data_IF_348825865005
#
_entry.id   IF_348825865005
#
_cell.length_a   1.000
_cell.length_b   1.000
_cell.length_c   1.000
_cell.angle_alpha   90.00
_cell.angle_beta   90.00
_cell.angle_gamma   90.00
#
_symmetry.space_group_name_H-M   'P 1'
#
loop_
_entity.id
_entity.type
_entity.pdbx_description
1 polymer ?
#
# COMPACT_ATOMS: atom_id res chain seq x y z
N UNK A 1 -10.21 -69.64 19.26
CA UNK A 1 -9.04 -69.26 19.21
C UNK A 1 -9.38 -67.54 18.95
N UNK A 2 -9.16 -66.30 19.69
CA UNK A 2 -9.31 -65.18 19.61
C UNK A 2 -7.68 -64.32 19.21
N UNK A 3 -8.62 -63.56 18.08
CA UNK A 3 -7.43 -63.18 17.78
C UNK A 3 -6.61 -61.61 19.23
N UNK A 4 -5.35 -61.77 19.32
CA UNK A 4 -4.75 -60.71 20.08
C UNK A 4 -4.84 -59.29 19.55
N UNK A 5 -5.66 -58.70 20.78
CA UNK A 5 -5.66 -57.54 21.27
C UNK A 5 -4.58 -56.96 21.33
N UNK A 6 -4.33 -55.62 20.28
CA UNK A 6 -3.05 -54.78 20.71
C UNK A 6 -3.19 -53.64 21.33
N UNK A 7 -3.03 -53.41 22.12
CA UNK A 7 -3.04 -51.97 22.89
C UNK A 7 -2.25 -50.97 22.53
N UNK A 8 -2.78 -50.00 21.70
CA UNK A 8 -1.19 -49.09 21.75
C UNK A 8 -2.14 -47.51 22.83
N UNK A 9 -1.03 -47.36 23.88
CA UNK A 9 -1.71 -46.64 24.26
C UNK A 9 -1.66 -44.72 24.10
N UNK A 10 -2.51 -44.87 24.82
CA UNK A 10 -2.98 -43.17 24.90
C UNK A 10 -1.71 -41.92 24.04
N UNK A 11 -2.51 -41.43 23.08
CA UNK A 11 -2.00 -40.65 22.14
C UNK A 11 -3.03 -39.63 21.71
N UNK A 12 -2.85 -38.59 23.18
CA UNK A 12 -3.50 -37.46 23.20
C UNK A 12 -4.31 -36.66 22.10
N UNK A 13 -5.85 -36.60 22.55
CA UNK A 13 -6.09 -35.88 21.63
C UNK A 13 -5.60 -34.57 21.37
N UNK A 14 -5.60 -34.61 19.54
CA UNK A 14 -5.25 -33.23 18.90
C UNK A 14 -6.11 -33.02 18.69
N UNK A 15 -6.81 -31.97 19.29
CA UNK A 15 -7.75 -31.00 18.82
C UNK A 15 -7.50 -30.39 17.84
N UNK A 16 -8.41 -30.83 16.61
CA UNK A 16 -8.97 -30.44 15.55
C UNK A 16 -9.72 -29.89 16.04
N UNK A 17 -9.36 -27.98 16.46
CA UNK A 17 -10.58 -27.06 16.38
C UNK A 17 -9.75 -26.54 15.23
N UNK A 18 -10.62 -27.14 14.01
CA UNK A 18 -10.47 -26.30 12.85
C UNK A 18 -11.60 -25.24 12.98
N UNK A 19 -10.47 -24.16 13.50
CA UNK A 19 -10.64 -22.65 13.11
C UNK A 19 -10.79 -22.52 11.63
N UNK A 20 -12.08 -23.14 11.49
CA UNK A 20 -12.43 -22.64 9.94
C UNK A 20 -14.02 -21.13 10.03
N UNK A 21 -13.81 -20.50 9.45
CA UNK A 21 -14.78 -19.35 9.10
C UNK A 21 -14.72 -18.66 10.33
N UNK A 22 -13.94 -16.99 10.25
CA UNK A 22 -14.47 -16.38 10.62
C UNK A 22 -13.83 -14.59 9.76
N UNK A 23 -14.62 -14.63 8.73
CA UNK A 23 -14.25 -12.92 8.03
C UNK A 23 -15.67 -12.10 7.92
N UNK A 24 -15.79 -11.05 8.19
CA UNK A 24 -14.84 -10.44 8.63
C UNK A 24 -14.22 -10.17 10.06
N UNK A 25 -13.70 -8.68 10.55
CA UNK A 25 -13.74 -7.76 11.14
C UNK A 25 -12.09 -7.41 11.55
N UNK A 26 -12.08 -5.91 11.09
CA UNK A 26 -10.83 -5.26 11.21
C UNK A 26 -11.43 -3.98 12.41
N UNK A 27 -12.81 -3.56 12.37
CA UNK A 27 -12.79 -3.05 13.61
C UNK A 27 -14.46 -2.57 14.03
N UNK A 28 -15.31 -3.90 13.19
CA UNK A 28 -16.80 -4.13 13.72
C UNK A 28 -16.72 -5.28 14.34
N UNK A 29 -18.25 -5.10 14.58
CA UNK A 29 -18.97 -6.08 15.10
C UNK A 29 -19.82 -7.07 14.02
N UNK A 30 -19.70 -7.22 12.86
CA UNK A 30 -20.14 -8.01 12.04
C UNK A 30 -19.88 -9.52 11.74
N UNK A 31 -20.09 -10.94 11.19
CA UNK A 31 -19.26 -11.78 11.16
C UNK A 31 -19.61 -12.44 9.48
N UNK A 32 -19.57 -11.23 8.35
CA UNK A 32 -19.75 -11.88 7.27
C UNK A 32 -18.73 -12.52 5.79
N UNK A 33 -18.98 -13.04 5.43
CA UNK A 33 -18.23 -13.62 4.55
C UNK A 33 -17.91 -13.39 3.02
N UNK A 34 -17.71 -12.37 2.41
CA UNK A 34 -17.40 -12.22 1.16
C UNK A 34 -16.14 -12.26 0.88
N UNK A 35 -15.41 -13.24 -0.36
CA UNK A 35 -14.43 -12.99 -1.15
C UNK A 35 -14.13 -13.77 -2.07
N UNK A 36 -13.60 -13.38 -3.12
CA UNK A 36 -13.74 -14.03 -4.67
C UNK A 36 -12.95 -15.43 -4.71
N UNK A 37 -13.66 -16.18 -4.87
CA UNK A 37 -12.95 -17.96 -4.98
C UNK A 37 -12.41 -17.58 -6.43
N UNK A 38 -11.11 -18.40 -6.06
CA UNK A 38 -10.25 -18.69 -7.00
C UNK A 38 -10.27 -20.02 -7.80
N UNK A 39 -10.42 -19.87 -9.00
CA UNK A 39 -10.55 -21.03 -9.72
C UNK A 39 -9.11 -21.75 -9.14
N UNK A 40 -9.55 -23.50 -9.39
CA UNK A 40 -8.37 -23.95 -8.75
C UNK A 40 -7.06 -24.78 -9.70
N UNK A 41 -8.03 -24.74 -11.09
CA UNK A 41 -7.02 -24.91 -12.12
C UNK A 41 -6.19 -23.09 -12.70
N UNK A 42 -4.83 -23.01 -12.14
CA UNK A 42 -3.67 -21.96 -12.69
C UNK A 42 -3.61 -21.77 -13.94
N UNK A 43 -3.39 -23.18 -14.77
CA UNK A 43 -3.42 -22.57 -16.10
C UNK A 43 -4.30 -21.54 -16.99
N UNK A 44 -3.84 -21.05 -18.09
CA UNK A 44 -4.38 -20.02 -18.97
C UNK A 44 -5.84 -20.93 -19.62
N UNK A 45 -7.03 -21.01 -19.80
CA UNK A 45 -7.63 -21.57 -20.62
C UNK A 45 -7.21 -21.51 -22.14
N UNK A 46 -7.38 -22.47 -22.97
CA UNK A 46 -7.07 -22.64 -24.37
C UNK A 46 -7.56 -21.83 -24.98
N UNK A 47 -8.70 -21.28 -24.94
CA UNK A 47 -9.36 -19.99 -25.35
C UNK A 47 -8.98 -19.07 -25.49
N UNK A 48 -7.87 -18.25 -24.49
CA UNK A 48 -7.07 -17.22 -24.31
C UNK A 48 -5.86 -17.16 -25.41
N UNK A 49 -6.05 -16.20 -25.92
CA UNK A 49 -4.84 -16.24 -27.58
C UNK A 49 -4.21 -14.88 -26.90
N UNK A 50 -4.42 -14.13 -26.00
CA UNK A 50 -3.05 -13.47 -25.76
C UNK A 50 -2.06 -13.40 -25.08
N UNK A 51 -1.07 -13.29 -25.82
CA UNK A 51 0.52 -13.71 -25.28
C UNK A 51 1.11 -12.54 -24.14
N UNK A 52 1.78 -13.79 -23.21
CA UNK A 52 2.46 -13.34 -22.23
C UNK A 52 2.99 -11.43 -22.10
N UNK A 53 3.16 -11.25 -23.34
CA UNK A 53 4.13 -10.47 -24.00
C UNK A 53 2.94 -8.96 -23.81
N UNK A 54 2.20 -9.24 -24.70
CA UNK A 54 0.88 -8.69 -24.68
C UNK A 54 0.38 -7.64 -23.52
N UNK A 55 0.22 -8.82 -22.33
CA UNK A 55 -0.41 -8.26 -20.90
C UNK A 55 0.49 -7.50 -20.10
N UNK A 56 1.73 -7.51 -20.45
CA UNK A 56 2.84 -6.68 -20.03
C UNK A 56 2.89 -5.36 -20.21
N UNK A 57 2.58 -5.13 -22.00
CA UNK A 57 2.73 -4.40 -21.96
C UNK A 57 1.24 -3.28 -21.79
N UNK A 58 0.13 -4.01 -21.92
CA UNK A 58 -0.85 -3.65 -21.91
C UNK A 58 -1.16 -3.07 -19.82
N UNK A 59 -0.64 -3.55 -19.18
CA UNK A 59 0.10 -3.42 -18.17
C UNK A 59 0.74 -1.92 -17.52
N UNK A 60 1.53 -2.04 -18.75
CA UNK A 60 2.51 -0.64 -18.68
C UNK A 60 1.67 0.79 -19.43
N UNK A 61 1.01 0.16 -20.32
CA UNK A 61 0.25 1.55 -20.84
C UNK A 61 -0.72 2.04 -19.97
N UNK A 62 -1.94 1.27 -18.97
CA UNK A 62 -1.97 1.11 -17.84
C UNK A 62 -1.31 2.30 -16.66
N UNK A 63 -0.93 1.29 -16.55
CA UNK A 63 0.61 1.94 -14.98
C UNK A 63 0.76 3.65 -15.86
N UNK A 64 1.44 4.11 -17.15
CA UNK A 64 0.81 5.31 -17.97
C UNK A 64 -0.20 6.34 -17.15
N UNK A 65 -1.27 5.91 -17.62
CA UNK A 65 -2.19 6.64 -17.14
C UNK A 65 -2.84 6.85 -15.61
N UNK A 66 -1.66 6.29 -14.88
CA UNK A 66 -2.05 6.43 -14.04
C UNK A 66 -3.08 5.43 -12.99
N UNK A 67 -3.49 4.67 -13.73
CA UNK A 67 -3.90 3.34 -13.09
C UNK A 67 -3.73 2.56 -11.91
N UNK A 68 -4.12 2.43 -10.48
CA UNK A 68 -3.95 1.69 -9.71
C UNK A 68 -3.77 0.49 -9.82
N UNK A 69 -2.92 -0.38 -9.32
CA UNK A 69 -2.61 -1.95 -10.13
C UNK A 69 -3.99 -2.79 -9.30
N UNK A 70 -4.62 -2.70 -8.68
CA UNK A 70 -5.93 -3.21 -8.33
C UNK A 70 -6.92 -2.83 -9.07
N UNK A 71 -7.02 -1.61 -9.98
CA UNK A 71 -7.76 -1.54 -10.72
C UNK A 71 -7.41 -1.66 -12.12
N UNK A 72 -6.33 -2.07 -12.49
CA UNK A 72 -5.82 -2.40 -13.93
C UNK A 72 -6.00 -4.16 -13.46
N UNK A 73 -6.10 -4.76 -12.75
CA UNK A 73 -6.81 -6.25 -12.40
C UNK A 73 -8.18 -6.40 -12.66
N UNK A 74 -8.75 -5.53 -12.32
CA UNK A 74 -10.23 -5.19 -13.03
C UNK A 74 -10.68 -5.22 -14.11
N UNK A 75 -9.76 -4.39 -14.99
CA UNK A 75 -9.87 -3.85 -15.89
C UNK A 75 -9.17 -5.30 -17.17
N UNK A 76 -8.08 -5.35 -16.88
CA UNK A 76 -7.89 -6.94 -17.40
C UNK A 76 -8.82 -7.78 -17.38
N UNK A 77 -9.64 -8.05 -16.34
CA UNK A 77 -10.53 -8.89 -16.18
C UNK A 77 -11.58 -8.68 -17.35
N UNK A 78 -12.16 -7.91 -16.96
CA UNK A 78 -13.50 -7.15 -17.18
C UNK A 78 -13.31 -6.93 -18.95
N UNK A 79 -12.18 -6.31 -19.34
CA UNK A 79 -12.00 -5.93 -20.80
C UNK A 79 -11.58 -6.71 -21.71
N UNK A 80 -10.50 -7.54 -21.39
CA UNK A 80 -9.46 -8.50 -22.14
C UNK A 80 -9.98 -9.86 -21.66
N UNK A 81 -10.91 -10.29 -20.80
CA UNK A 81 -11.47 -11.97 -20.19
C UNK A 81 -9.90 -12.53 -19.42
N UNK A 82 -9.16 -11.46 -19.00
CA UNK A 82 -7.77 -11.81 -18.25
C UNK A 82 -8.39 -12.14 -17.12
N UNK A 83 -8.70 -13.72 -16.44
CA UNK A 83 -9.11 -13.92 -14.84
C UNK A 83 -8.35 -13.70 -13.82
N UNK A 84 -7.31 -14.08 -14.53
CA UNK A 84 -5.56 -13.76 -13.26
C UNK A 84 -4.12 -13.62 -14.40
N UNK A 85 -3.67 -12.38 -13.79
CA UNK A 85 -2.42 -12.11 -14.59
C UNK A 85 -1.34 -12.92 -13.86
N UNK A 86 -1.51 -13.55 -13.03
CA UNK A 86 -0.41 -14.37 -12.53
C UNK A 86 -0.56 -15.60 -13.31
N UNK A 87 -1.56 -16.16 -14.12
CA UNK A 87 -2.13 -17.46 -14.71
C UNK A 87 -1.28 -17.55 -16.17
N UNK A 88 -1.30 -16.28 -16.44
CA UNK A 88 -0.60 -15.90 -18.01
C UNK A 88 0.66 -15.73 -18.23
N UNK A 89 1.00 -14.60 -16.76
CA UNK A 89 2.48 -14.19 -17.08
C UNK A 89 3.67 -15.07 -16.18
N UNK A 90 2.62 -15.73 -15.13
CA UNK A 90 3.80 -16.00 -13.72
C UNK A 90 4.18 -15.08 -12.91
N UNK A 91 3.77 -14.39 -13.30
CA UNK A 91 4.49 -12.94 -12.20
C UNK A 91 2.93 -11.91 -11.83
N UNK A 92 3.31 -11.35 -10.95
CA UNK A 92 1.98 -10.31 -10.01
C UNK A 92 2.28 -9.20 -10.79
N UNK A 93 1.06 -8.52 -10.98
CA UNK A 93 0.74 -6.70 -11.62
C UNK A 93 2.24 -6.01 -10.79
N UNK A 94 2.45 -6.22 -9.01
CA UNK A 94 3.47 -5.16 -8.33
C UNK A 94 4.68 -5.36 -9.15
N UNK A 95 5.08 -6.78 -9.26
CA UNK A 95 6.30 -7.45 -9.78
C UNK A 95 6.51 -6.62 -11.26
N UNK A 96 5.40 -6.94 -12.27
CA UNK A 96 6.14 -6.91 -13.80
C UNK A 96 6.46 -5.19 -13.66
N UNK A 97 5.35 -4.35 -12.74
CA UNK A 97 5.60 -2.76 -12.12
C UNK A 97 6.95 -2.35 -11.78
N UNK A 98 7.38 -2.96 -11.24
CA UNK A 98 8.87 -2.58 -10.79
C UNK A 98 10.51 -2.92 -11.47
N UNK A 99 9.90 -3.95 -12.43
CA UNK A 99 10.62 -4.35 -13.24
C UNK A 99 11.02 -3.42 -14.61
N UNK A 100 9.74 -2.47 -14.30
CA UNK A 100 9.64 -1.71 -15.47
C UNK A 100 10.22 -0.46 -14.93
N UNK A 101 10.40 -0.13 -13.37
CA UNK A 101 10.17 0.94 -12.79
C UNK A 101 9.11 2.08 -12.74
N UNK A 102 7.78 1.69 -13.21
CA UNK A 102 6.70 2.49 -12.99
C UNK A 102 5.90 2.10 -11.56
N UNK A 103 6.54 1.55 -10.73
CA UNK A 103 6.31 0.76 -9.15
C UNK A 103 5.75 2.33 -8.63
N UNK A 104 4.73 2.26 -7.99
CA UNK A 104 4.20 3.20 -6.76
C UNK A 104 5.50 2.86 -5.41
N UNK A 105 5.95 4.60 -5.22
CA UNK A 105 6.84 4.18 -4.47
C UNK A 105 6.44 3.66 -2.48
N UNK A 106 5.39 4.43 -2.55
CA UNK A 106 4.44 4.20 -1.30
C UNK A 106 3.04 3.17 -1.84
N UNK A 107 2.97 1.99 -0.57
CA UNK A 107 2.35 1.06 -0.76
C UNK A 107 0.64 1.61 -1.51
N UNK A 108 -0.08 1.01 -1.99
CA UNK A 108 -1.41 1.23 -2.48
C UNK A 108 -2.34 1.27 -1.46
N UNK A 109 -2.28 0.08 -0.64
CA UNK A 109 -3.26 0.26 0.92
C UNK A 109 -3.31 1.23 1.89
N UNK A 110 -1.68 1.52 2.12
CA UNK A 110 -1.24 2.93 2.84
C UNK A 110 -1.93 4.61 2.09
N UNK A 111 -1.85 4.17 1.15
CA UNK A 111 -2.35 5.85 0.43
C UNK A 111 -3.90 5.73 0.42
N UNK A 112 -4.52 5.14 0.16
CA UNK A 112 -6.08 5.35 -0.14
C UNK A 112 -6.49 4.95 1.60
N UNK A 113 -5.65 4.85 2.47
CA UNK A 113 -6.19 5.02 4.09
C UNK A 113 -6.06 6.47 4.74
N UNK A 114 -4.96 6.80 4.16
CA UNK A 114 -4.25 8.39 4.03
C UNK A 114 -5.67 9.01 3.51
N UNK A 115 -5.33 8.95 2.12
CA UNK A 115 -6.73 9.25 1.73
C UNK A 115 -8.00 9.99 2.17
N UNK A 116 -8.51 8.65 2.53
CA UNK A 116 -9.45 8.38 3.64
C UNK A 116 -9.90 9.01 5.06
N UNK A 117 -8.39 8.75 5.41
CA UNK A 117 -8.06 9.72 6.47
C UNK A 117 -8.39 11.88 6.79
N UNK A 118 -7.53 12.22 5.92
CA UNK A 118 -7.51 13.17 4.90
C UNK A 118 -8.95 14.07 4.57
N UNK A 119 -10.00 13.22 4.31
CA UNK A 119 -11.14 13.48 4.01
C UNK A 119 -12.35 13.49 4.85
N UNK A 120 -11.94 12.78 6.31
CA UNK A 120 -12.60 12.57 7.57
C UNK A 120 -12.08 14.08 7.96
N UNK A 121 -10.66 14.21 8.37
CA UNK A 121 -10.07 15.76 8.76
C UNK A 121 -11.03 16.51 8.10
N UNK A 122 -11.34 16.94 6.76
CA UNK A 122 -11.87 18.12 6.48
C UNK A 122 -13.29 18.10 6.78
N UNK A 123 -14.25 17.12 6.78
CA UNK A 123 -15.27 17.18 6.85
C UNK A 123 -15.27 17.60 8.33
N UNK A 124 -14.63 16.96 9.48
CA UNK A 124 -14.89 17.20 10.99
C UNK A 124 -14.08 18.71 11.37
N UNK A 125 -13.33 19.72 10.52
CA UNK A 125 -13.13 21.15 10.14
C UNK A 125 -14.20 21.88 10.37
N UNK A 126 -15.28 21.48 9.43
CA UNK A 126 -16.59 22.27 9.51
C UNK A 126 -17.53 21.84 10.71
N UNK A 127 -17.81 20.26 10.93
CA UNK A 127 -18.43 19.77 11.81
C UNK A 127 -18.08 19.18 12.99
N UNK A 128 -17.18 20.19 13.66
CA UNK A 128 -16.42 19.74 14.79
C UNK A 128 -17.34 18.73 16.15
N UNK A 129 -18.76 19.15 16.03
CA UNK A 129 -19.44 18.09 17.20
C UNK A 129 -19.77 16.90 17.22
N UNK A 130 -19.40 16.23 15.31
CA UNK A 130 -19.85 14.99 14.96
C UNK A 130 -18.88 13.60 16.00
N UNK A 131 -19.54 12.88 16.95
CA UNK A 131 -18.33 11.93 17.40
C UNK A 131 -18.13 10.97 17.06
N UNK A 132 -19.26 10.15 16.02
CA UNK A 132 -19.05 9.09 15.31
C UNK A 132 -17.96 8.98 14.23
N UNK A 133 -17.37 10.48 13.26
CA UNK A 133 -16.30 10.32 12.50
C UNK A 133 -15.17 11.15 13.17
N UNK A 134 -15.54 11.17 14.42
CA UNK A 134 -13.88 11.32 15.27
C UNK A 134 -13.64 9.39 15.49
N UNK A 135 -14.82 8.88 15.88
CA UNK A 135 -14.47 7.65 16.57
C UNK A 135 -13.93 6.59 15.04
N UNK A 136 -14.55 7.14 13.60
CA UNK A 136 -14.01 6.58 12.98
C UNK A 136 -12.71 6.85 11.97
N UNK A 137 -12.51 8.14 12.33
CA UNK A 137 -10.87 8.61 12.45
C UNK A 137 -9.90 7.99 12.99
N UNK A 138 -10.38 7.70 14.67
CA UNK A 138 -9.36 6.96 15.51
C UNK A 138 -9.23 5.23 14.98
N UNK A 139 -10.07 4.59 14.56
CA UNK A 139 -10.17 3.15 14.10
C UNK A 139 -9.61 3.25 11.94
N UNK A 140 -9.09 4.41 12.03
CA UNK A 140 -8.77 5.01 10.44
C UNK A 140 -7.05 5.27 10.60
N UNK A 141 -6.51 5.65 11.70
CA UNK A 141 -5.19 6.25 12.01
C UNK A 141 -4.60 4.61 12.81
N UNK A 142 -5.46 4.27 13.73
CA UNK A 142 -4.99 2.77 14.00
C UNK A 142 -4.56 2.00 13.18
N UNK A 143 -5.08 1.41 11.62
CA UNK A 143 -4.69 0.66 11.09
C UNK A 143 -3.93 1.12 10.20
N UNK A 144 -3.43 2.71 9.82
CA UNK A 144 -2.41 2.99 9.21
C UNK A 144 -1.16 2.47 9.94
N UNK A 145 -1.08 2.96 11.39
CA UNK A 145 -0.09 2.55 12.56
C UNK A 145 0.10 1.14 12.46
N UNK A 146 -1.14 0.19 12.27
CA UNK A 146 0.04 -1.31 12.53
C UNK A 146 0.17 -1.50 10.65
N UNK A 147 0.01 -0.78 9.97
CA UNK A 147 0.91 -1.39 8.26
C UNK A 147 1.75 -0.79 8.39
N UNK A 148 2.03 0.54 9.22
CA UNK A 148 3.39 1.28 9.12
C UNK A 148 4.18 0.53 9.44
N UNK A 149 4.02 -0.31 10.68
CA UNK A 149 5.15 -1.26 11.50
C UNK A 149 5.71 -2.27 10.62
N UNK A 150 4.28 -3.02 10.28
CA UNK A 150 4.61 -4.09 9.03
C UNK A 150 5.45 -3.58 8.17
N UNK A 151 5.18 -2.71 7.49
CA UNK A 151 5.96 -2.50 6.30
C UNK A 151 7.47 -1.55 6.52
N UNK A 152 7.70 -1.28 7.75
CA UNK A 152 8.88 -0.73 8.07
C UNK A 152 9.91 -2.13 8.58
N UNK A 153 8.93 -3.22 9.54
CA UNK A 153 9.48 -4.61 8.85
C UNK A 153 9.85 -5.37 7.96
N UNK A 154 9.05 -4.96 6.69
CA UNK A 154 9.91 -5.76 5.56
C UNK A 154 10.40 -4.86 4.73
N UNK A 155 10.76 -3.50 5.21
CA UNK A 155 11.46 -2.74 4.57
C UNK A 155 10.85 -2.10 2.87
N UNK A 156 10.12 -2.25 2.97
CA UNK A 156 9.27 -1.37 1.96
C UNK A 156 9.22 -0.22 1.98
N UNK A 157 9.31 0.67 3.12
CA UNK A 157 9.40 1.84 3.95
C UNK A 157 10.43 2.07 4.42
N UNK A 158 11.19 3.17 4.58
CA UNK A 158 12.49 3.45 5.11
C UNK A 158 12.21 3.85 7.46
N UNK A 159 12.51 3.09 7.87
CA UNK A 159 12.36 3.47 9.22
C UNK A 159 11.84 4.43 10.13
N UNK A 160 12.51 5.44 9.47
CA UNK A 160 12.70 7.18 10.09
C UNK A 160 10.83 7.26 9.44
N UNK A 161 10.29 6.95 8.52
CA UNK A 161 8.75 7.10 7.99
C UNK A 161 7.31 7.09 9.15
N UNK A 162 7.57 8.15 9.44
CA UNK A 162 6.29 8.77 9.94
C UNK A 162 5.03 9.09 9.82
N UNK A 163 3.48 8.70 10.27
CA UNK A 163 2.47 9.83 10.12
C UNK A 163 2.34 10.72 10.83
N UNK A 164 2.32 11.98 9.72
CA UNK A 164 2.12 13.14 11.07
C UNK A 164 0.36 13.56 10.75
N UNK A 165 0.05 13.92 11.63
CA UNK A 165 -1.36 14.88 11.53
C UNK A 165 -1.86 15.46 11.09
N UNK A 166 -0.80 16.46 10.82
CA UNK A 166 -1.04 17.85 9.85
C UNK A 166 -1.84 17.34 8.68
N UNK A 167 -2.16 18.94 8.40
CA UNK A 167 -3.34 19.11 7.14
C UNK A 167 -2.67 18.31 5.83
N UNK A 168 -2.64 17.23 5.05
CA UNK A 168 -1.63 16.92 4.02
C UNK A 168 -1.24 16.92 2.84
N UNK A 169 -1.10 18.61 2.65
CA UNK A 169 -0.92 18.96 1.65
C UNK A 169 0.77 18.86 1.31
N UNK A 170 1.63 18.64 2.44
CA UNK A 170 2.60 18.70 2.42
C UNK A 170 3.34 17.16 2.44
N UNK A 171 2.31 16.29 2.83
CA UNK A 171 3.08 15.14 2.96
C UNK A 171 3.08 14.11 1.50
N UNK A 172 1.98 14.27 0.64
CA UNK A 172 2.01 14.91 -0.59
C UNK A 172 3.00 15.04 -2.06
N UNK A 173 3.25 16.35 -0.89
CA UNK A 173 4.56 17.11 -1.89
C UNK A 173 6.00 17.10 -1.78
N UNK A 174 6.25 16.27 0.12
CA UNK A 174 7.60 16.08 0.36
C UNK A 174 8.16 14.67 -0.49
N UNK A 175 7.50 13.60 -0.67
CA UNK A 175 8.13 12.43 -1.59
C UNK A 175 8.92 12.98 -3.15
N UNK A 176 7.70 14.52 -3.44
CA UNK A 176 8.66 14.76 -4.99
C UNK A 176 9.66 15.70 -4.72
N UNK A 177 10.09 16.19 -3.21
CA UNK A 177 11.12 16.98 -3.00
C UNK A 177 12.38 16.54 -2.68
N UNK A 178 12.23 15.17 -2.38
CA UNK A 178 13.62 14.62 -1.95
C UNK A 178 14.23 13.90 -3.71
N UNK A 179 13.43 13.80 -4.68
CA UNK A 179 13.94 13.53 -5.72
C UNK A 179 14.41 14.54 -7.14
N UNK A 180 14.34 15.86 -6.00
CA UNK A 180 14.30 17.22 -7.48
C UNK A 180 15.95 17.65 -6.54
N UNK A 181 15.83 17.58 -5.66
CA UNK A 181 17.41 18.06 -4.82
C UNK A 181 18.15 17.16 -4.36
N UNK A 182 18.80 16.85 -5.18
CA UNK A 182 20.34 15.75 -4.69
C UNK A 182 21.43 16.63 -3.82
N UNK A 183 20.81 16.85 -2.81
CA UNK A 183 21.96 17.41 -1.64
C UNK A 183 21.29 16.42 -0.34
N UNK A 184 22.50 15.73 0.04
CA UNK A 184 22.55 15.10 1.32
C UNK A 184 22.91 16.52 2.29
N UNK A 185 21.79 17.12 2.71
CA UNK A 185 21.57 17.27 4.10
C UNK A 185 20.96 16.66 5.35
N UNK A 186 21.92 16.74 6.30
CA UNK A 186 21.52 15.45 7.34
C UNK A 186 20.88 16.53 8.21
N UNK A 187 19.84 16.02 8.33
CA UNK A 187 18.60 17.37 9.14
C UNK A 187 18.92 15.88 10.57
N UNK A 188 19.26 16.30 11.70
CA UNK A 188 19.76 16.59 12.76
C UNK A 188 18.22 16.59 13.72
N UNK A 189 17.96 15.51 14.18
CA UNK A 189 16.27 15.59 14.99
C UNK A 189 16.07 16.47 16.24
N UNK A 190 17.66 16.69 16.93
CA UNK A 190 17.26 17.19 18.34
C UNK A 190 18.10 18.67 18.40
N UNK A 191 17.26 19.79 17.54
CA UNK A 191 17.57 21.04 17.84
C UNK A 191 16.55 21.87 18.89
N UNK A 192 16.45 22.29 19.82
CA UNK A 192 15.56 23.17 20.23
C UNK A 192 15.34 24.35 19.87
N UNK A 193 13.99 24.48 20.39
CA UNK A 193 13.48 26.16 19.39
C UNK A 193 13.91 27.24 20.51
N UNK A 194 14.67 28.03 20.08
CA UNK A 194 14.66 29.82 20.38
C UNK A 194 15.12 30.26 19.70
N UNK A 195 14.48 31.59 18.87
CA UNK A 195 15.28 33.14 19.01
C UNK A 195 16.69 32.96 17.74
N UNK A 196 16.67 33.53 17.25
CA UNK A 196 16.49 34.99 16.91
C UNK A 196 17.61 35.40 15.25
N UNK A 197 16.57 37.05 15.00
CA UNK A 197 16.92 37.61 13.51
C UNK A 197 18.68 37.73 13.51
N UNK A 198 19.35 37.52 12.65
CA UNK A 198 20.42 38.52 12.10
C UNK A 198 20.44 38.23 10.16
N UNK A 199 20.19 39.71 9.66
CA UNK A 199 20.40 39.38 8.59
C UNK A 199 21.49 38.74 7.68
N UNK A 200 21.14 38.65 6.42
CA UNK A 200 22.31 38.49 5.50
C UNK A 200 21.75 39.00 3.70
N UNK A 201 21.99 39.98 4.23
CA UNK A 201 22.25 40.81 2.74
C UNK A 201 23.19 40.32 1.56
N UNK A 202 22.95 40.08 0.30
CA UNK A 202 23.74 40.50 -0.78
C UNK A 202 24.96 39.66 -1.01
N UNK A 203 24.43 38.58 -1.92
CA UNK A 203 25.99 38.56 -3.29
C UNK A 203 24.95 37.96 -4.06
N UNK A 204 24.14 38.16 -5.06
CA UNK A 204 23.98 37.67 -6.32
C UNK A 204 24.73 38.39 -6.85
N UNK A 205 25.72 37.06 -7.57
CA UNK A 205 27.08 37.48 -8.60
C UNK A 205 26.51 36.83 -9.97
N UNK A 206 25.94 37.63 -10.79
CA UNK A 206 25.98 37.65 -11.96
C UNK A 206 27.29 37.44 -12.80
N UNK A 207 27.37 36.53 -13.72
CA UNK A 207 28.64 36.83 -14.65
C UNK A 207 27.50 37.37 -15.78
N UNK A 208 28.31 38.41 -16.33
CA UNK A 208 28.24 38.64 -17.89
C UNK A 208 28.83 37.74 -18.74
N UNK A 209 27.38 37.41 -19.71
CA UNK A 209 28.47 37.41 -21.10
C UNK A 209 28.23 38.15 -22.11
N UNK A 210 29.32 37.83 -22.52
CA UNK A 210 29.59 39.02 -23.48
C UNK A 210 29.81 38.14 -24.99
N UNK A 211 29.12 38.67 -25.72
CA UNK A 211 28.85 37.78 -27.58
C UNK A 211 28.30 38.97 -27.96
N UNK A 212 29.25 39.68 -28.66
CA UNK A 212 29.13 39.98 -30.35
C UNK A 212 28.44 41.47 -30.24
#
# INVERSE_FOLDING_TARGET
MPPIKGELRNGKERNLATTAAAMGRMHSRGKGISASALPYKRTPPSWLKISSQDVEENICKFAKKGLTPSQIGVILRDSHGIAQVKSVTGSKILRILKAHGLAPEIPEDLYHLIKKAVAIRKHLERNRKDKDSKFRLILVESRIHRLARYYKKTKKLPPVWKYLRLPAPSLLRFCMWIVQFGVTWWFNPDAPSELDCVSFSVLLRCPVARLH
#
